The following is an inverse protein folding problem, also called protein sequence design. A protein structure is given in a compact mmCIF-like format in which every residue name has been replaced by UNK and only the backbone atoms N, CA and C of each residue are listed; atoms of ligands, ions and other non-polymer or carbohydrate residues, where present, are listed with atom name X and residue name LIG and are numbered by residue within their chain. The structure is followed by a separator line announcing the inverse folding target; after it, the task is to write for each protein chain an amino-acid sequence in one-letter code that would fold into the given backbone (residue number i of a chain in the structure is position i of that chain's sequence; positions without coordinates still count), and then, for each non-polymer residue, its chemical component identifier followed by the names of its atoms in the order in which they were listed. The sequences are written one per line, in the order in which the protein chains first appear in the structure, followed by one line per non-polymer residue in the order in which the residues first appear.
data_IF_508386875221
#
_entry.id   IF_508386875221
#
_cell.length_a   1.000
_cell.length_b   1.000
_cell.length_c   1.000
_cell.angle_alpha   90.00
_cell.angle_beta   90.00
_cell.angle_gamma   90.00
#
_symmetry.space_group_name_H-M   'P 1'
#
loop_
_entity.id
_entity.type
_entity.pdbx_description
1 polymer ?
#
# COMPACT_ATOMS: atom_id res chain seq x y z
N UNK A 1 -1.73 9.96 -5.85
CA UNK A 1 -1.04 11.42 -5.58
C UNK A 1 -2.33 12.47 -5.95
N UNK A 2 -3.15 11.96 -7.46
CA UNK A 2 -3.98 12.88 -7.44
C UNK A 2 -4.78 13.43 -6.62
N UNK A 3 -5.69 12.62 -6.09
CA UNK A 3 -6.56 13.18 -4.57
C UNK A 3 -5.98 13.90 -3.70
N UNK A 4 -4.84 13.39 -3.31
CA UNK A 4 -4.09 14.17 -2.15
C UNK A 4 -3.86 16.19 -2.57
N UNK A 5 -3.28 15.83 -4.03
CA UNK A 5 -3.07 17.20 -5.01
C UNK A 5 -4.20 17.65 -4.87
N UNK A 6 -5.19 17.57 -5.25
CA UNK A 6 -6.40 18.16 -5.19
C UNK A 6 -6.91 18.56 -4.15
N UNK A 7 -7.41 17.60 -2.87
CA UNK A 7 -7.61 18.00 -1.71
C UNK A 7 -6.50 19.46 -0.76
N UNK A 8 -5.55 19.18 -1.33
CA UNK A 8 -4.63 20.60 -0.76
C UNK A 8 -4.22 21.81 -1.82
N UNK A 9 -5.14 21.61 -3.10
CA UNK A 9 -4.74 22.45 -4.09
C UNK A 9 -3.36 22.95 -4.38
N UNK A 10 -2.88 21.51 -4.86
CA UNK A 10 -1.59 21.42 -4.92
C UNK A 10 -1.34 21.20 -6.77
N UNK A 11 -0.70 22.07 -7.96
CA UNK A 11 -0.66 21.61 -8.96
C UNK A 11 0.40 20.93 -9.40
N UNK A 12 0.87 19.80 -10.39
CA UNK A 12 1.61 19.48 -10.10
C UNK A 12 2.23 19.00 -11.92
N UNK A 13 3.53 18.82 -12.43
CA UNK A 13 3.76 17.95 -13.76
C UNK A 13 4.70 16.66 -13.16
N UNK A 14 4.33 15.65 -13.66
CA UNK A 14 5.07 14.25 -13.64
C UNK A 14 6.53 14.33 -14.12
N UNK A 15 7.48 13.96 -13.23
CA UNK A 15 8.34 13.40 -14.11
C UNK A 15 8.86 12.06 -13.98
N UNK A 16 9.09 11.13 -14.73
CA UNK A 16 9.56 9.80 -14.95
C UNK A 16 10.66 9.72 -14.95
N UNK A 17 10.95 9.35 -12.93
CA UNK A 17 12.22 8.40 -12.67
C UNK A 17 11.46 6.93 -12.33
N UNK A 18 12.23 6.08 -12.87
CA UNK A 18 11.67 4.77 -12.71
C UNK A 18 12.58 3.85 -11.11
N UNK A 19 13.57 4.32 -11.23
CA UNK A 19 14.59 4.03 -10.15
C UNK A 19 13.94 4.26 -8.89
N UNK A 20 13.63 3.75 -7.85
CA UNK A 20 13.81 4.21 -6.69
C UNK A 20 14.69 4.99 -6.02
N UNK A 21 15.96 4.55 -6.08
CA UNK A 21 17.26 4.89 -5.49
C UNK A 21 17.36 6.58 -5.88
N UNK A 22 17.56 6.42 -7.45
CA UNK A 22 17.69 8.08 -8.30
C UNK A 22 16.29 9.15 -7.79
N UNK A 23 14.95 8.61 -7.60
CA UNK A 23 13.98 9.11 -7.10
C UNK A 23 14.40 9.49 -5.39
N UNK A 24 15.32 8.81 -4.82
CA UNK A 24 15.08 9.57 -3.36
C UNK A 24 16.83 10.37 -3.38
N UNK A 25 17.61 9.76 -4.25
CA UNK A 25 18.56 11.07 -4.20
C UNK A 25 17.83 12.40 -5.05
N UNK A 26 17.02 12.23 -5.81
CA UNK A 26 16.55 13.61 -6.74
C UNK A 26 16.14 14.99 -5.96
N UNK A 27 15.48 13.98 -4.64
CA UNK A 27 14.15 15.13 -3.81
C UNK A 27 15.03 15.75 -2.74
N UNK A 28 16.37 15.01 -2.43
CA UNK A 28 17.39 15.05 -1.55
C UNK A 28 18.49 16.28 -2.39
N UNK A 29 18.92 16.30 -3.80
CA UNK A 29 19.27 17.44 -4.61
C UNK A 29 18.54 18.38 -5.01
N UNK A 30 17.80 18.71 -4.59
CA UNK A 30 16.65 19.26 -4.59
C UNK A 30 16.55 19.64 -6.98
N UNK A 31 16.41 18.19 -7.53
CA UNK A 31 16.04 17.97 -9.13
C UNK A 31 14.53 17.73 -8.93
N UNK A 32 13.75 17.63 -7.96
CA UNK A 32 12.35 17.37 -7.95
C UNK A 32 11.95 18.23 -6.83
N UNK A 33 10.20 19.13 -6.93
CA UNK A 33 9.85 19.62 -6.13
C UNK A 33 9.07 18.57 -4.83
N UNK A 34 8.84 17.63 -5.28
CA UNK A 34 8.26 16.35 -4.15
C UNK A 34 8.52 15.26 -5.02
N UNK A 35 7.82 13.62 -4.26
CA UNK A 35 7.97 12.40 -4.51
C UNK A 35 7.08 11.81 -3.74
N UNK A 36 6.11 10.83 -3.97
CA UNK A 36 5.12 9.88 -3.90
C UNK A 36 6.44 8.31 -3.01
N UNK A 37 6.36 8.49 -1.96
CA UNK A 37 7.18 7.08 -1.87
C UNK A 37 5.84 6.46 -0.65
N UNK A 38 5.76 5.34 -1.02
CA UNK A 38 5.37 4.14 0.56
C UNK A 38 6.80 4.30 1.65
N UNK A 39 6.14 3.84 2.38
CA UNK A 39 7.26 3.24 3.51
C UNK A 39 7.92 2.45 3.49
N UNK A 40 8.98 2.18 4.09
CA UNK A 40 10.16 3.43 5.03
C UNK A 40 10.50 4.06 4.02
N UNK A 41 10.32 4.26 2.95
CA UNK A 41 11.35 5.35 2.24
C UNK A 41 10.80 6.66 2.69
N UNK A 42 9.32 7.22 2.81
CA UNK A 42 8.79 8.53 2.94
C UNK A 42 9.83 8.59 4.41
N UNK A 43 9.21 7.66 5.48
CA UNK A 43 10.02 8.19 6.92
C UNK A 43 11.40 9.09 6.64
N UNK A 44 12.34 7.71 5.74
CA UNK A 44 13.74 7.94 5.55
C UNK A 44 13.93 9.36 5.21
N UNK A 45 13.26 9.99 4.04
CA UNK A 45 13.46 11.29 3.49
C UNK A 45 12.73 12.28 4.79
N UNK A 46 12.00 12.08 5.48
CA UNK A 46 11.39 13.22 6.35
C UNK A 46 12.83 13.17 7.53
N UNK A 47 13.32 12.40 8.02
CA UNK A 47 14.33 12.18 8.63
C UNK A 47 16.17 12.81 8.46
N UNK A 48 16.12 12.65 6.86
CA UNK A 48 16.80 13.75 6.22
C UNK A 48 16.79 14.95 5.26
N UNK A 49 15.07 15.34 6.89
CA UNK A 49 15.27 16.72 6.39
C UNK A 49 13.45 17.32 5.52
N UNK A 50 13.50 16.14 4.78
CA UNK A 50 12.30 16.39 3.86
C UNK A 50 10.41 16.60 4.80
N UNK A 51 9.84 17.31 3.75
CA UNK A 51 8.72 18.03 4.13
C UNK A 51 7.69 17.24 4.35
N UNK A 52 6.58 16.37 4.75
CA UNK A 52 5.39 15.55 4.57
C UNK A 52 4.71 16.46 4.19
N UNK A 53 4.08 16.35 3.31
CA UNK A 53 3.00 17.10 2.22
C UNK A 53 1.54 16.88 2.45
N UNK A 54 1.71 15.45 2.68
CA UNK A 54 0.17 14.87 2.15
C UNK A 54 0.69 13.24 2.85
N UNK A 55 -0.52 12.45 3.28
CA UNK A 55 -0.11 10.87 3.86
C UNK A 55 -1.42 10.49 2.66
N UNK A 56 -1.46 9.45 2.49
CA UNK A 56 -2.82 8.34 2.19
C UNK A 56 -3.27 8.09 2.99
N UNK A 57 -2.84 7.79 4.49
CA UNK A 57 -3.02 7.94 5.51
C UNK A 57 -4.86 8.56 6.06
N UNK A 58 -3.97 10.07 5.90
CA UNK A 58 -4.50 11.42 6.44
C UNK A 58 -6.44 11.39 5.55
N UNK A 59 -5.76 10.83 4.40
CA UNK A 59 -6.95 11.02 3.23
C UNK A 59 -8.09 9.60 3.05
N UNK A 60 -7.38 8.74 4.10
CA UNK A 60 -8.54 7.34 4.04
C UNK A 60 -8.30 7.04 2.72
N UNK A 61 -6.82 7.08 1.83
CA UNK A 61 -7.50 6.74 0.59
C UNK A 61 -5.93 4.89 1.00
N UNK A 62 -7.43 4.01 0.52
CA UNK A 62 -6.64 2.88 0.85
C UNK A 62 -7.54 1.60 -0.41
N UNK A 63 -6.52 1.54 -1.36
CA UNK A 63 -6.44 1.44 -2.52
C UNK A 63 -5.90 -0.35 -2.37
N UNK A 64 -5.19 -1.03 -2.09
CA UNK A 64 -4.46 -2.68 -1.52
C UNK A 64 -5.18 -3.23 -1.95
N UNK A 65 -5.11 -4.53 -2.75
CA UNK A 65 -5.67 -5.44 -2.90
C UNK A 65 -4.87 -6.36 -3.01
N UNK A 66 -5.68 -7.80 -2.50
CA UNK A 66 -4.81 -9.29 -2.85
C UNK A 66 -6.43 -9.81 -3.70
N UNK A 67 -5.25 -10.48 -4.80
CA UNK A 67 -5.89 -10.79 -6.00
C UNK A 67 -5.55 -12.23 -6.44
N UNK A 68 -6.18 -13.37 -6.37
CA UNK A 68 -5.73 -14.76 -7.13
C UNK A 68 -6.45 -14.75 -8.32
N UNK A 69 -6.03 -14.88 -9.30
CA UNK A 69 -6.52 -15.64 -10.41
C UNK A 69 -7.55 -16.77 -10.49
N UNK A 70 -8.26 -16.73 -11.41
CA UNK A 70 -9.80 -17.81 -11.32
C UNK A 70 -9.16 -18.99 -11.20
N UNK A 71 -8.43 -19.26 -11.89
CA UNK A 71 -7.43 -21.24 -11.93
C UNK A 71 -7.49 -21.38 -10.25
N UNK A 72 -6.15 -20.54 -10.11
CA UNK A 72 -6.28 -20.71 -8.82
C UNK A 72 -7.78 -20.75 -7.71
N UNK A 73 -8.31 -19.96 -7.83
CA UNK A 73 -9.59 -20.04 -6.86
C UNK A 73 -10.15 -21.39 -7.46
N UNK A 74 -10.57 -21.83 -8.25
CA UNK A 74 -10.88 -22.86 -8.91
C UNK A 74 -10.55 -23.76 -8.60
N UNK A 75 -9.57 -23.88 -8.79
CA UNK A 75 -8.70 -25.22 -8.42
C UNK A 75 -7.79 -25.45 -6.95
N UNK A 76 -7.57 -24.50 -6.34
CA UNK A 76 -7.48 -24.41 -5.00
C UNK A 76 -7.86 -23.38 -4.06
N UNK A 77 -9.05 -23.41 -3.94
CA UNK A 77 -9.97 -22.63 -3.40
C UNK A 77 -9.61 -23.10 -1.54
N UNK A 78 -9.52 -23.87 -1.05
CA UNK A 78 -9.08 -24.58 0.28
C UNK A 78 -7.43 -23.28 0.83
N UNK A 79 -6.57 -23.56 -0.24
CA UNK A 79 -5.37 -23.02 -0.76
C UNK A 79 -5.40 -21.24 -0.30
N UNK A 80 -6.44 -21.04 -1.14
CA UNK A 80 -7.00 -19.25 -0.72
C UNK A 80 -7.32 -19.22 0.28
N UNK A 81 -7.98 -20.12 1.03
CA UNK A 81 -9.12 -19.28 2.19
C UNK A 81 -8.04 -19.76 3.44
N UNK A 82 -7.21 -20.57 3.49
CA UNK A 82 -5.44 -20.76 4.15
C UNK A 82 -4.92 -19.89 4.05
N UNK A 83 -4.54 -18.95 3.08
CA UNK A 83 -3.68 -17.32 2.69
C UNK A 83 -4.15 -16.73 3.92
N UNK A 84 -6.15 -16.34 3.76
CA UNK A 84 -6.62 -15.24 4.80
C UNK A 84 -6.32 -15.88 6.23
N UNK A 85 -6.50 -16.94 6.63
CA UNK A 85 -6.41 -17.29 7.42
C UNK A 85 -5.20 -16.72 8.48
N UNK A 86 -3.72 -17.64 7.51
CA UNK A 86 -2.23 -17.22 8.06
C UNK A 86 -1.81 -15.53 7.81
N UNK A 87 -2.93 -14.95 6.68
CA UNK A 87 -2.55 -13.15 6.84
C UNK A 87 -3.04 -12.92 8.09
N UNK A 88 -4.43 -13.11 8.55
CA UNK A 88 -5.14 -12.70 9.57
C UNK A 88 -4.58 -13.22 11.49
N UNK A 89 -3.97 -14.32 11.04
CA UNK A 89 -2.78 -14.66 12.43
C UNK A 89 -1.85 -13.95 12.16
N UNK A 90 -0.89 -13.53 11.23
CA UNK A 90 -0.07 -12.81 10.71
C UNK A 90 -0.35 -10.93 11.49
N UNK A 91 -1.29 -10.49 10.91
CA UNK A 91 -2.11 -9.10 11.63
C UNK A 91 -2.56 -9.57 12.92
N UNK A 92 -2.91 -10.66 13.12
CA UNK A 92 -2.93 -10.40 14.70
C UNK A 92 -1.85 -10.09 15.75
N UNK A 93 -0.72 -11.08 15.05
CA UNK A 93 0.41 -11.03 15.75
C UNK A 93 1.83 -9.67 15.83
N UNK A 94 1.22 -9.08 14.59
CA UNK A 94 2.25 -8.20 14.86
C UNK A 94 1.37 -6.75 15.49
N UNK A 95 -0.17 -7.05 15.58
CA UNK A 95 -0.76 -5.93 16.71
C UNK A 95 -0.94 -6.04 18.00
N UNK A 96 0.06 -7.56 18.36
CA UNK A 96 -0.25 -7.57 20.14
C UNK A 96 1.03 -8.33 20.56
N UNK A 97 2.09 -8.05 19.34
CA UNK A 97 3.34 -9.21 19.85
C UNK A 97 4.40 -7.49 19.67
N UNK A 98 5.64 -7.74 20.40
CA UNK A 98 6.18 -6.61 20.42
C UNK A 98 7.13 -6.27 19.08
N UNK A 99 7.76 -5.15 18.64
CA UNK A 99 8.66 -4.70 17.53
C UNK A 99 9.60 -5.84 17.26
N UNK A 100 9.89 -5.92 18.60
CA UNK A 100 11.33 -6.91 18.41
C UNK A 100 10.96 -8.24 18.21
N UNK A 101 9.87 -8.95 18.25
CA UNK A 101 9.39 -10.48 18.12
C UNK A 101 8.85 -10.39 16.38
N UNK A 102 7.94 -9.65 16.13
CA UNK A 102 7.94 -9.63 14.60
C UNK A 102 8.78 -9.22 14.04
N UNK A 103 9.25 -8.45 14.57
CA UNK A 103 10.55 -7.24 13.37
C UNK A 103 11.83 -8.74 13.20
N UNK A 104 12.11 -9.70 14.11
CA UNK A 104 12.74 -10.74 13.86
C UNK A 104 12.85 -11.86 13.18
N UNK A 105 11.40 -11.66 12.22
CA UNK A 105 11.09 -12.73 11.59
C UNK A 105 11.70 -11.75 10.40
N UNK A 106 11.17 -10.90 10.16
CA UNK A 106 11.94 -10.31 8.66
C UNK A 106 13.55 -10.42 8.67
N UNK A 107 14.10 -10.19 9.55
CA UNK A 107 15.38 -10.64 9.52
C UNK A 107 16.06 -11.81 8.85
N UNK A 108 14.89 -13.06 8.75
CA UNK A 108 15.05 -14.18 8.25
C UNK A 108 14.92 -14.08 6.25
N UNK A 109 14.41 -12.82 5.87
CA UNK A 109 13.97 -12.08 4.64
C UNK A 109 15.38 -11.37 4.19
N UNK A 110 15.43 -10.18 3.14
CA UNK A 110 16.00 -9.46 2.98
C UNK A 110 16.56 -8.10 3.80
N UNK A 111 15.57 -7.96 4.95
CA UNK A 111 15.44 -6.73 5.81
C UNK A 111 16.44 -6.96 6.68
N UNK A 112 17.13 -5.97 7.30
CA UNK A 112 18.55 -5.51 8.35
C UNK A 112 17.61 -5.35 9.34
N UNK A 113 18.41 -5.48 10.95
CA UNK A 113 17.91 -4.99 11.93
C UNK A 113 16.86 -3.52 12.10
N UNK A 114 17.48 -2.49 11.40
CA UNK A 114 17.38 -1.61 11.63
C UNK A 114 15.78 -1.00 10.96
N UNK A 115 15.37 -2.50 10.26
CA UNK A 115 13.61 -2.13 10.35
C UNK A 115 12.75 -2.17 11.08
N UNK A 116 13.15 -2.55 12.38
CA UNK A 116 12.70 -2.64 13.45
C UNK A 116 12.07 -0.58 14.28
N UNK A 117 13.09 -0.05 14.12
CA UNK A 117 13.03 1.28 13.75
C UNK A 117 11.50 1.94 13.52
N UNK A 118 11.39 1.53 12.21
CA UNK A 118 10.45 1.92 11.06
C UNK A 118 8.91 0.68 11.63
N UNK A 119 9.27 -0.16 11.75
CA UNK A 119 7.55 -0.85 12.42
C UNK A 119 7.44 -0.40 13.85
N UNK A 120 7.98 -0.13 14.52
CA UNK A 120 7.72 0.40 15.75
C UNK A 120 6.95 1.72 16.05
N UNK A 121 6.50 2.72 14.62
CA UNK A 121 5.67 3.64 14.52
C UNK A 121 4.27 3.82 15.07
N UNK A 122 3.82 2.38 15.65
CA UNK A 122 2.40 2.06 16.06
C UNK A 122 1.54 1.83 15.07
N UNK A 123 1.83 1.25 13.66
CA UNK A 123 0.69 0.82 12.85
C UNK A 123 -0.17 0.22 13.59
N UNK A 124 -1.48 -0.18 13.77
CA UNK A 124 -2.08 -1.13 13.32
C UNK A 124 -2.66 -1.47 12.60
N UNK A 125 -2.62 -2.59 12.02
CA UNK A 125 -2.99 -3.29 10.93
C UNK A 125 -4.41 -4.42 11.01
N UNK A 126 -5.27 -4.05 9.49
CA UNK A 126 -6.25 -4.54 9.07
C UNK A 126 -6.59 -6.18 9.08
N UNK A 127 -6.78 -6.79 10.07
CA UNK A 127 -7.54 -8.66 8.95
C UNK A 127 -7.95 -8.15 7.61
N UNK A 128 -7.31 -9.44 7.11
CA UNK A 128 -8.60 -9.17 5.26
C UNK A 128 -9.76 -9.22 5.48
N UNK A 129 -10.28 -8.22 4.77
CA UNK A 129 -11.46 -7.47 4.39
C UNK A 129 -12.31 -7.31 3.21
N UNK A 130 -13.29 -7.15 3.09
CA UNK A 130 -13.68 -6.98 1.39
C UNK A 130 -13.62 -5.64 1.22
N UNK A 131 -12.62 -5.15 0.08
CA UNK A 131 -13.00 -3.46 -0.18
C UNK A 131 -14.22 -3.23 -0.67
N UNK A 132 -14.09 -1.59 0.14
CA UNK A 132 -15.42 -0.90 0.73
C UNK A 132 -15.77 -0.76 -1.12
N UNK A 133 -16.89 -1.12 -2.20
CA UNK A 133 -17.66 -0.92 -3.21
C UNK A 133 -17.14 0.50 -3.25
N UNK A 134 -17.09 1.63 -2.58
CA UNK A 134 -16.68 3.50 -3.21
C UNK A 134 -15.32 3.57 -3.15
N UNK A 135 -14.38 2.60 -2.27
CA UNK A 135 -13.39 2.55 -2.88
C UNK A 135 -13.16 2.30 -4.17
N UNK A 136 -13.52 1.15 -4.31
CA UNK A 136 -13.61 0.58 -6.03
C UNK A 136 -13.91 1.47 -6.97
N UNK A 137 -14.99 1.73 -7.23
CA UNK A 137 -15.91 2.91 -7.53
C UNK A 137 -14.79 4.21 -8.14
N UNK A 138 -14.47 5.01 -6.75
CA UNK A 138 -12.93 5.68 -7.34
C UNK A 138 -12.01 5.73 -7.81
N UNK A 139 -11.45 4.55 -7.35
CA UNK A 139 -10.35 3.64 -8.39
C UNK A 139 -10.71 3.75 -9.66
N UNK A 140 -11.66 3.23 -10.25
CA UNK A 140 -12.46 2.37 -11.17
C UNK A 140 -12.68 4.02 -12.15
N UNK A 141 -13.18 5.17 -11.27
CA UNK A 141 -13.18 6.25 -11.92
C UNK A 141 -12.27 7.14 -12.45
N UNK A 142 -10.56 7.12 -11.16
CA UNK A 142 -9.72 7.39 -11.88
C UNK A 142 -9.12 6.71 -12.84
N UNK A 143 -9.05 5.52 -13.11
CA UNK A 143 -8.35 4.91 -14.26
C UNK A 143 -9.06 5.55 -15.41
N UNK A 144 -9.81 5.48 -15.13
CA UNK A 144 -11.02 6.34 -16.77
C UNK A 144 -10.02 7.09 -16.79
N UNK A 145 -9.81 8.42 -15.99
CA UNK A 145 -10.32 9.64 -16.43
C UNK A 145 -8.19 9.57 -16.94
N UNK A 146 -7.17 8.62 -16.51
CA UNK A 146 -6.24 8.37 -16.80
C UNK A 146 -5.90 7.18 -18.18
N UNK A 147 -7.32 6.82 -18.67
CA UNK A 147 -7.20 5.91 -19.86
C UNK A 147 -6.56 4.58 -19.47
N UNK A 148 -6.62 4.56 -17.98
CA UNK A 148 -5.01 3.33 -18.54
C UNK A 148 -6.57 1.83 -18.29
N UNK A 149 -7.71 2.42 -17.93
CA UNK A 149 -9.02 0.75 -18.14
C UNK A 149 -9.84 1.39 -19.06
N UNK A 150 -10.24 0.56 -19.72
CA UNK A 150 -11.11 0.95 -21.07
C UNK A 150 -12.69 0.33 -20.76
N UNK A 151 -12.38 -0.60 -20.20
CA UNK A 151 -13.69 -1.21 -19.80
C UNK A 151 -14.74 -1.05 -18.52
N UNK A 152 -16.06 -1.18 -18.57
CA UNK A 152 -17.04 -0.60 -17.35
C UNK A 152 -16.85 -1.84 -16.62
N UNK A 153 -15.84 -2.33 -15.87
CA UNK A 153 -15.95 -2.87 -14.57
C UNK A 153 -17.12 -2.82 -13.67
N UNK A 154 -17.59 -3.86 -12.98
CA UNK A 154 -18.67 -3.82 -12.27
C UNK A 154 -17.70 -4.48 -10.66
N UNK A 155 -18.36 -3.82 -9.77
CA UNK A 155 -17.81 -4.54 -8.32
C UNK A 155 -17.59 -6.03 -8.11
N UNK A 156 -19.17 -6.40 -8.95
CA UNK A 156 -18.81 -7.86 -8.41
C UNK A 156 -18.57 -8.61 -9.70
N UNK A 157 -17.86 -8.28 -10.60
CA UNK A 157 -17.14 -9.08 -11.70
C UNK A 157 -15.71 -9.22 -11.13
N UNK A 158 -15.05 -8.40 -10.18
CA UNK A 158 -13.56 -8.33 -9.35
C UNK A 158 -13.58 -9.12 -7.90
N UNK A 159 -14.72 -8.68 -7.30
CA UNK A 159 -15.34 -8.51 -6.05
C UNK A 159 -15.43 -9.85 -5.54
N UNK A 160 -14.62 -11.39 -5.09
CA UNK A 160 -15.61 -12.22 -4.71
C UNK A 160 -14.70 -12.31 -3.07
N UNK A 161 -15.57 -12.49 -2.13
CA UNK A 161 -15.26 -11.62 -0.81
C UNK A 161 -15.03 -13.51 0.02
N UNK A 162 -16.16 -14.47 -0.53
CA UNK A 162 -16.28 -15.69 0.04
C UNK A 162 -14.92 -16.41 0.42
N UNK A 163 -14.10 -16.28 0.26
CA UNK A 163 -12.87 -17.26 0.92
C UNK A 163 -11.87 -16.26 1.95
N UNK A 164 -12.33 -14.87 2.47
CA UNK A 164 -12.02 -14.34 3.24
C UNK A 164 -12.51 -14.84 5.20
N UNK A 165 -11.66 -15.45 5.85
CA UNK A 165 -12.28 -16.08 6.79
C UNK A 165 -11.76 -15.14 8.24
#
# INVERSE_FOLDING_TARGET
MDKMAEKNNITYSVVNIPSIPARFEAILADKISGVVFTEPQATQLKEKGAKVLASSKEYNIKAGAVIFDENTIKNNAEGVKAFYRAYNKAVELINTESVETYGSYLNKYTFSDTIKNYLGSGAKYEKAGAIPKETFEDVLKWTKTKNTVKNDYKYEDIGNFNFIK
#
